data_IF_146597534039
#
_entry.id   IF_146597534039
#
_cell.length_a   1.000
_cell.length_b   1.000
_cell.length_c   1.000
_cell.angle_alpha   90.00
_cell.angle_beta   90.00
_cell.angle_gamma   90.00
#
_symmetry.space_group_name_H-M   'P 1'
#
loop_
_entity.id
_entity.type
_entity.pdbx_description
1 polymer ?
#
# COMPACT_ATOMS: atom_id res chain seq x y z
N UNK A 1 15.25 3.17 -27.03
CA UNK A 1 14.24 3.16 -27.00
C UNK A 1 13.12 3.36 -28.25
N UNK A 2 12.25 2.09 -29.14
CA UNK A 2 11.41 2.61 -29.93
C UNK A 2 10.28 2.95 -29.43
N UNK A 3 9.50 4.65 -29.50
CA UNK A 3 8.71 5.34 -29.29
C UNK A 3 7.29 4.40 -29.21
N UNK A 4 7.38 3.45 -29.76
CA UNK A 4 6.27 2.10 -29.75
C UNK A 4 6.52 1.40 -28.08
N UNK A 5 7.30 0.65 -27.66
CA UNK A 5 7.36 0.52 -26.17
C UNK A 5 6.60 1.62 -25.42
N UNK A 6 6.34 2.82 -25.51
CA UNK A 6 5.43 3.09 -25.00
C UNK A 6 4.45 3.15 -24.46
N UNK A 7 3.50 2.50 -25.64
CA UNK A 7 2.20 2.03 -25.89
C UNK A 7 2.28 0.42 -25.41
N UNK A 8 3.16 0.00 -25.43
CA UNK A 8 2.79 -1.79 -24.96
C UNK A 8 2.41 -1.88 -23.51
N UNK A 9 1.27 -2.57 -23.51
CA UNK A 9 0.54 -3.22 -22.19
C UNK A 9 -0.29 -2.21 -22.12
N UNK A 10 -0.01 -0.83 -22.58
CA UNK A 10 -1.18 0.06 -22.06
C UNK A 10 -2.34 0.41 -22.63
N UNK A 11 -3.79 1.57 -21.98
CA UNK A 11 -4.92 2.07 -23.23
C UNK A 11 -5.00 3.52 -22.78
N UNK A 12 -4.49 4.37 -23.45
CA UNK A 12 -3.72 5.75 -23.10
C UNK A 12 -5.12 6.56 -23.73
N UNK A 13 -5.77 7.88 -23.04
CA UNK A 13 -6.38 8.57 -23.86
C UNK A 13 -5.42 9.70 -24.97
N UNK A 14 -5.75 10.67 -26.05
CA UNK A 14 -4.73 11.11 -26.53
C UNK A 14 -3.79 12.59 -25.46
N UNK A 15 -4.61 12.84 -24.77
CA UNK A 15 -4.16 13.71 -24.05
C UNK A 15 -2.94 13.35 -22.85
N UNK A 16 -2.76 11.90 -22.83
CA UNK A 16 -2.18 10.96 -21.67
C UNK A 16 -1.02 10.44 -22.88
N UNK A 17 -0.88 10.92 -24.14
CA UNK A 17 0.42 11.06 -24.99
C UNK A 17 1.37 11.89 -25.24
N UNK A 18 2.32 11.91 -24.91
CA UNK A 18 3.29 12.76 -24.62
C UNK A 18 3.32 13.24 -26.47
N UNK A 19 3.28 14.56 -26.58
CA UNK A 19 3.44 15.28 -27.98
C UNK A 19 4.11 14.74 -29.20
N UNK A 20 4.81 14.70 -28.83
CA UNK A 20 6.70 13.68 -29.36
C UNK A 20 6.23 12.65 -30.06
N UNK A 21 5.32 11.90 -29.64
CA UNK A 21 5.10 10.58 -29.50
C UNK A 21 3.49 10.54 -30.27
N UNK A 22 2.76 11.60 -30.56
CA UNK A 22 1.27 11.66 -30.97
C UNK A 22 1.52 11.59 -32.50
N UNK A 23 2.76 11.39 -32.92
CA UNK A 23 3.39 11.35 -34.80
C UNK A 23 2.75 9.87 -34.83
N UNK A 24 2.96 8.92 -34.13
CA UNK A 24 3.19 7.73 -34.18
C UNK A 24 1.60 7.09 -34.10
N UNK A 25 0.76 7.61 -33.72
CA UNK A 25 -0.86 7.11 -33.39
C UNK A 25 -1.20 6.81 -35.17
N UNK A 26 -0.78 7.21 -36.01
CA UNK A 26 -0.94 6.59 -37.32
C UNK A 26 -0.23 5.58 -37.82
N UNK A 27 0.55 4.92 -37.11
CA UNK A 27 1.72 3.81 -37.04
C UNK A 27 0.43 2.33 -37.14
N UNK A 28 0.15 1.64 -38.27
CA UNK A 28 -0.63 0.41 -38.00
C UNK A 28 -0.66 -0.65 -36.95
N UNK A 29 0.96 -0.48 -36.19
CA UNK A 29 1.06 -1.22 -34.83
C UNK A 29 0.41 -0.65 -34.34
N UNK A 30 0.05 0.35 -33.91
CA UNK A 30 -0.65 0.95 -32.83
C UNK A 30 -2.64 0.96 -33.28
N UNK A 31 -2.95 0.03 -31.97
CA UNK A 31 -5.01 -0.07 -32.43
C UNK A 31 -5.21 0.93 -31.68
N UNK A 32 -6.56 1.73 -32.51
CA UNK A 32 -7.51 2.60 -31.66
C UNK A 32 -8.51 1.88 -30.90
N UNK A 33 -8.95 1.79 -29.91
CA UNK A 33 -10.02 1.01 -29.50
C UNK A 33 -10.91 1.96 -28.56
N UNK A 34 -12.17 1.79 -28.83
CA UNK A 34 -13.02 2.69 -28.19
C UNK A 34 -13.22 3.05 -27.06
N UNK A 35 -13.37 3.96 -26.44
CA UNK A 35 -13.02 4.46 -24.61
C UNK A 35 -13.99 3.93 -23.97
N UNK A 36 -15.39 3.80 -24.88
CA UNK A 36 -17.06 2.80 -24.16
C UNK A 36 -17.41 2.21 -25.31
N UNK A 37 -17.91 1.32 -24.70
CA UNK A 37 -19.03 0.56 -25.17
C UNK A 37 -20.59 0.97 -24.31
N UNK A 38 -21.89 1.10 -25.30
CA UNK A 38 -22.72 0.99 -25.15
C UNK A 38 -23.75 -0.16 -25.37
N UNK A 39 -24.49 -0.37 -24.07
CA UNK A 39 -25.16 -1.57 -23.96
C UNK A 39 -26.55 -1.54 -23.58
N UNK A 40 -27.52 -1.34 -24.84
CA UNK A 40 -28.98 -1.19 -23.84
C UNK A 40 -28.70 0.23 -23.16
N UNK A 41 -29.66 0.70 -22.26
CA UNK A 41 -29.30 1.67 -20.87
C UNK A 41 -28.44 1.48 -20.11
N UNK A 42 -27.04 0.96 -20.47
CA UNK A 42 -25.99 1.31 -19.69
C UNK A 42 -24.31 1.47 -20.82
N UNK A 43 -23.81 1.80 -19.93
CA UNK A 43 -22.52 2.58 -20.83
C UNK A 43 -21.62 1.94 -20.14
N UNK A 44 -20.65 0.93 -20.65
CA UNK A 44 -19.38 0.36 -20.13
C UNK A 44 -18.45 1.07 -20.57
N UNK A 45 -17.34 1.71 -20.01
CA UNK A 45 -15.71 2.24 -19.74
C UNK A 45 -15.06 0.87 -20.06
N UNK A 46 -14.26 1.56 -20.95
CA UNK A 46 -13.98 0.15 -21.96
C UNK A 46 -11.82 0.57 -20.51
N UNK A 47 -11.58 1.52 -20.23
CA UNK A 47 -10.28 1.66 -19.56
C UNK A 47 -10.78 0.58 -18.00
N UNK A 48 -11.69 1.42 -16.99
CA UNK A 48 -12.13 0.48 -15.69
C UNK A 48 -12.56 -0.22 -15.70
N UNK A 49 -13.52 -0.71 -16.87
CA UNK A 49 -14.41 -1.57 -16.68
C UNK A 49 -16.14 -1.05 -15.96
N UNK A 50 -16.45 -0.33 -15.45
CA UNK A 50 -17.11 0.27 -15.00
C UNK A 50 -18.61 0.44 -15.87
N UNK A 51 -19.74 -0.16 -15.65
CA UNK A 51 -20.62 0.19 -16.19
C UNK A 51 -21.65 1.05 -15.37
N UNK A 52 -21.51 2.24 -15.86
CA UNK A 52 -22.86 3.23 -15.75
C UNK A 52 -24.16 3.30 -16.41
N UNK A 53 -24.89 3.78 -15.56
CA UNK A 53 -26.68 4.03 -16.46
C UNK A 53 -26.48 5.18 -17.86
N UNK A 54 -27.05 4.95 -18.55
CA UNK A 54 -26.63 5.61 -19.63
C UNK A 54 -26.65 7.30 -18.95
N UNK A 55 -27.77 7.64 -18.17
CA UNK A 55 -28.98 8.56 -18.33
C UNK A 55 -28.27 9.69 -17.35
N UNK A 56 -27.09 8.92 -16.41
CA UNK A 56 -26.59 9.50 -15.44
C UNK A 56 -25.01 9.77 -15.31
N UNK A 57 -24.77 9.64 -16.83
CA UNK A 57 -23.50 9.93 -17.64
C UNK A 57 -23.27 10.19 -18.58
N UNK A 58 -24.74 10.84 -19.08
CA UNK A 58 -24.91 11.47 -20.75
C UNK A 58 -24.76 13.09 -20.17
N UNK A 59 -23.88 13.69 -21.59
CA UNK A 59 -23.30 14.89 -21.87
C UNK A 59 -24.26 15.44 -23.18
N UNK A 60 -24.86 16.43 -23.08
CA UNK A 60 -25.07 16.70 -24.59
C UNK A 60 -25.07 18.12 -24.18
N UNK A 61 -24.29 18.09 -25.52
CA UNK A 61 -24.01 19.95 -26.28
C UNK A 61 -24.27 20.24 -27.44
N UNK A 62 -24.13 21.11 -27.99
CA UNK A 62 -24.80 21.92 -29.39
C UNK A 62 -24.46 20.76 -30.40
N UNK A 63 -23.35 20.23 -30.63
CA UNK A 63 -23.08 19.36 -31.66
C UNK A 63 -23.23 17.95 -31.62
N UNK A 64 -23.01 17.23 -30.07
CA UNK A 64 -23.33 15.63 -30.09
C UNK A 64 -23.18 15.52 -28.74
N UNK A 65 -24.04 14.21 -28.70
CA UNK A 65 -24.18 14.00 -27.43
C UNK A 65 -23.69 12.58 -26.90
N UNK A 66 -22.96 12.67 -26.24
CA UNK A 66 -21.63 11.23 -25.31
C UNK A 66 -21.79 11.04 -23.96
N UNK A 67 -21.16 10.36 -23.45
CA UNK A 67 -21.00 9.71 -22.22
C UNK A 67 -19.56 9.96 -21.81
N UNK A 68 -19.55 10.45 -20.32
CA UNK A 68 -18.58 10.33 -19.64
C UNK A 68 -18.04 9.32 -18.58
N UNK A 69 -17.19 8.91 -18.12
CA UNK A 69 -16.91 8.13 -16.92
C UNK A 69 -16.61 8.83 -15.65
N UNK A 70 -17.69 9.11 -14.28
CA UNK A 70 -16.88 9.43 -13.51
C UNK A 70 -16.05 8.54 -12.87
N UNK A 71 -15.79 7.41 -12.52
CA UNK A 71 -14.79 6.71 -12.24
C UNK A 71 -12.92 6.33 -12.70
N UNK A 72 -13.18 7.08 -13.49
CA UNK A 72 -11.92 7.70 -14.63
C UNK A 72 -11.62 9.00 -14.39
N UNK A 73 -12.37 9.68 -14.09
CA UNK A 73 -11.86 11.14 -14.18
C UNK A 73 -11.00 12.25 -13.39
N UNK A 74 -10.29 11.34 -12.37
CA UNK A 74 -9.07 11.52 -11.74
C UNK A 74 -7.60 11.26 -12.95
N UNK A 75 -7.60 10.38 -13.62
CA UNK A 75 -6.66 9.81 -14.78
C UNK A 75 -6.94 10.48 -15.99
N UNK A 76 -7.56 11.12 -16.36
CA UNK A 76 -8.47 12.41 -17.62
C UNK A 76 -10.09 11.32 -17.38
N UNK A 77 -11.10 12.57 -18.04
CA UNK A 77 -12.10 12.41 -18.26
C UNK A 77 -12.38 11.12 -19.98
N UNK A 78 -12.52 9.73 -19.25
CA UNK A 78 -12.70 8.74 -20.30
C UNK A 78 -14.23 9.37 -20.79
N UNK A 79 -14.55 9.43 -22.26
CA UNK A 79 -15.49 10.00 -22.92
C UNK A 79 -15.93 8.68 -24.20
N UNK A 80 -17.33 8.47 -24.59
CA UNK A 80 -17.76 7.77 -25.44
C UNK A 80 -17.25 8.17 -27.09
N UNK A 81 -17.16 9.23 -27.18
CA UNK A 81 -16.09 10.50 -28.76
C UNK A 81 -15.00 9.95 -28.60
N UNK A 82 -14.11 9.84 -27.05
CA UNK A 82 -12.71 9.24 -27.48
C UNK A 82 -12.32 8.17 -27.96
N UNK A 83 -11.05 8.04 -28.05
CA UNK A 83 -10.16 6.70 -28.16
C UNK A 83 -9.32 6.32 -27.57
N UNK A 84 -8.95 5.05 -27.07
CA UNK A 84 -7.57 4.37 -26.54
C UNK A 84 -6.96 3.98 -27.25
N UNK A 85 -5.53 4.39 -26.68
CA UNK A 85 -4.54 4.06 -28.08
C UNK A 85 -3.66 3.16 -27.03
N UNK A 86 -3.49 1.83 -28.04
CA UNK A 86 -2.24 0.93 -27.05
C UNK A 86 -1.91 0.49 -28.32
N UNK A 87 -0.44 -0.22 -27.87
CA UNK A 87 0.27 -1.15 -29.28
C UNK A 87 -0.58 -2.34 -29.21
N UNK A 88 -0.63 -3.01 -30.67
CA UNK A 88 -0.83 -4.54 -31.46
C UNK A 88 -0.08 -5.39 -30.47
N UNK A 89 1.50 -5.21 -30.48
CA UNK A 89 2.95 -6.08 -30.70
C UNK A 89 2.89 -5.91 -29.34
N UNK A 90 3.36 -7.18 -28.89
CA UNK A 90 3.69 -7.25 -27.36
C UNK A 90 5.10 -7.26 -27.99
N UNK A 91 6.36 -6.80 -26.76
CA UNK A 91 7.95 -6.27 -26.85
C UNK A 91 7.68 -8.34 -26.97
N UNK A 92 9.46 -8.15 -27.57
CA UNK A 92 9.81 -9.55 -27.55
C UNK A 92 10.28 -9.87 -26.15
N UNK A 93 10.06 -10.96 -25.26
CA UNK A 93 10.70 -11.64 -24.17
C UNK A 93 12.28 -11.24 -24.34
N UNK A 94 12.65 -10.75 -23.45
CA UNK A 94 14.26 -11.13 -23.34
C UNK A 94 14.63 -12.24 -22.17
N UNK A 95 14.97 -13.12 -22.65
CA UNK A 95 14.63 -14.16 -21.53
C UNK A 95 16.85 -14.34 -21.59
N UNK A 96 17.38 -13.76 -20.04
CA UNK A 96 18.88 -13.43 -19.52
C UNK A 96 18.72 -13.74 -18.17
N UNK A 97 19.63 -14.19 -18.06
CA UNK A 97 19.75 -14.58 -15.99
C UNK A 97 19.43 -13.09 -15.94
N UNK A 98 19.04 -13.35 -14.35
CA UNK A 98 19.15 -11.74 -13.40
C UNK A 98 19.72 -12.10 -12.44
N UNK A 99 20.90 -10.95 -12.07
CA UNK A 99 21.21 -10.98 -10.75
C UNK A 99 20.58 -10.76 -9.74
N UNK A 100 20.49 -11.09 -8.71
CA UNK A 100 20.10 -10.73 -7.36
C UNK A 100 21.19 -10.29 -6.81
N UNK A 101 21.30 -9.58 -5.70
CA UNK A 101 21.72 -8.94 -4.88
C UNK A 101 21.55 -7.98 -3.48
N UNK A 102 21.68 -9.16 -3.13
CA UNK A 102 20.58 -9.41 -1.45
C UNK A 102 21.82 -10.48 -0.40
N UNK A 103 22.29 -9.44 0.29
CA UNK A 103 23.25 -9.77 1.50
C UNK A 103 22.56 -10.71 2.49
N UNK A 104 21.35 -10.33 2.76
CA UNK A 104 20.55 -11.33 4.05
C UNK A 104 20.12 -12.36 3.61
N UNK A 105 19.96 -13.29 4.87
CA UNK A 105 18.97 -14.64 4.25
C UNK A 105 17.61 -15.15 4.93
N UNK A 106 16.88 -15.29 3.89
CA UNK A 106 15.58 -15.65 4.41
C UNK A 106 15.27 -16.63 5.38
N UNK A 107 14.75 -15.94 6.89
CA UNK A 107 14.64 -17.48 7.56
C UNK A 107 13.97 -19.05 7.02
N UNK A 108 13.76 -20.08 7.88
CA UNK A 108 12.84 -20.66 7.42
C UNK A 108 11.54 -20.79 6.99
N UNK A 109 11.10 -20.13 7.16
CA UNK A 109 9.43 -19.67 7.51
C UNK A 109 9.55 -19.09 6.02
N UNK A 110 10.02 -17.91 6.18
CA UNK A 110 10.40 -17.18 4.83
C UNK A 110 10.21 -17.39 3.82
N UNK A 111 11.72 -18.94 3.84
CA UNK A 111 12.02 -19.27 2.76
C UNK A 111 10.63 -20.36 2.55
N UNK A 112 10.25 -20.89 2.95
CA UNK A 112 8.68 -21.46 2.30
C UNK A 112 7.84 -20.49 1.90
N UNK A 113 7.83 -19.21 1.78
CA UNK A 113 6.43 -18.06 1.66
C UNK A 113 7.09 -18.06 -0.20
N UNK A 114 8.55 -17.98 0.37
CA UNK A 114 9.33 -17.58 -0.97
C UNK A 114 9.16 -19.06 -2.09
N UNK A 115 9.33 -20.10 -1.91
CA UNK A 115 8.84 -21.35 -2.58
C UNK A 115 7.81 -21.28 -3.45
N UNK A 116 6.64 -20.89 -2.29
CA UNK A 116 5.41 -20.54 -2.48
C UNK A 116 5.08 -19.78 -3.61
N UNK A 117 5.86 -18.62 -3.67
CA UNK A 117 5.68 -17.32 -4.52
C UNK A 117 6.55 -17.52 -5.83
N UNK A 118 7.23 -18.39 -6.09
CA UNK A 118 7.90 -19.18 -7.16
C UNK A 118 6.92 -19.89 -7.51
N UNK A 119 6.33 -21.12 -6.72
CA UNK A 119 5.46 -22.03 -7.20
C UNK A 119 4.17 -21.43 -7.87
N UNK A 120 3.91 -20.37 -7.56
CA UNK A 120 2.35 -19.40 -7.75
C UNK A 120 2.51 -19.10 -9.26
N UNK A 121 3.92 -18.22 -9.98
CA UNK A 121 4.60 -17.77 -10.56
C UNK A 121 4.72 -18.58 -11.47
N UNK A 122 4.84 -19.97 -11.04
CA UNK A 122 5.39 -20.57 -12.36
C UNK A 122 4.26 -21.50 -13.20
N UNK A 123 2.82 -22.11 -12.00
CA UNK A 123 1.84 -22.02 -12.42
C UNK A 123 0.72 -21.09 -12.71
N UNK A 124 1.02 -19.74 -12.74
CA UNK A 124 0.56 -18.28 -12.99
C UNK A 124 -0.94 -18.31 -12.59
N UNK A 125 -1.04 -19.25 -11.03
CA UNK A 125 -1.64 -18.98 -10.24
C UNK A 125 -1.75 -18.12 -9.09
N UNK A 126 -2.82 -17.70 -8.03
CA UNK A 126 -3.15 -16.83 -7.26
C UNK A 126 -3.08 -16.64 -6.00
N UNK A 127 -2.16 -16.18 -5.31
CA UNK A 127 -1.59 -16.55 -3.83
C UNK A 127 -1.98 -15.14 -3.05
N UNK A 128 -2.08 -15.61 -1.47
CA UNK A 128 -2.33 -14.63 -0.89
C UNK A 128 -1.37 -14.98 0.28
N UNK A 129 -0.43 -14.07 0.50
CA UNK A 129 0.71 -13.99 1.55
C UNK A 129 0.05 -13.02 2.49
N UNK A 130 -0.14 -13.40 3.87
CA UNK A 130 -0.92 -13.32 5.03
C UNK A 130 0.46 -13.44 5.87
N UNK A 131 1.06 -11.86 6.41
CA UNK A 131 2.73 -11.89 6.66
C UNK A 131 2.39 -10.80 7.47
N UNK A 132 2.78 -10.58 8.84
CA UNK A 132 2.64 -9.52 10.33
C UNK A 132 2.99 -8.89 9.72
N UNK A 133 3.26 -7.48 10.50
CA UNK A 133 4.25 -6.56 10.22
C UNK A 133 5.71 -6.58 10.34
N UNK A 134 6.30 -6.03 9.98
CA UNK A 134 8.00 -7.16 10.00
C UNK A 134 8.19 -8.32 9.61
N UNK A 135 7.56 -8.98 8.97
CA UNK A 135 7.96 -10.00 8.49
C UNK A 135 8.70 -10.51 7.50
N UNK A 136 9.17 -9.45 6.81
CA UNK A 136 9.95 -8.88 5.43
C UNK A 136 9.27 -9.46 4.60
N UNK A 137 8.12 -8.71 4.36
CA UNK A 137 7.27 -9.29 2.85
C UNK A 137 8.05 -9.19 1.48
N UNK A 138 8.59 -7.98 1.78
CA UNK A 138 9.63 -7.88 -0.14
C UNK A 138 10.61 -8.86 0.12
N UNK A 139 11.23 -9.07 0.69
CA UNK A 139 12.46 -9.98 0.60
C UNK A 139 12.26 -11.45 0.16
N UNK A 140 10.95 -11.71 1.00
CA UNK A 140 10.01 -13.22 0.35
C UNK A 140 9.73 -13.03 -0.74
N UNK A 141 9.63 -11.64 -1.69
CA UNK A 141 9.30 -11.71 -3.49
C UNK A 141 10.81 -11.80 -4.02
N UNK A 142 11.56 -11.58 -3.31
CA UNK A 142 13.38 -11.15 -4.51
C UNK A 142 13.05 -12.82 -5.35
N UNK A 143 12.94 -13.60 -4.77
CA UNK A 143 13.38 -15.09 -5.52
C UNK A 143 12.27 -15.33 -6.77
N UNK A 144 10.99 -15.15 -6.31
CA UNK A 144 9.85 -14.58 -7.48
C UNK A 144 10.11 -13.91 -8.77
N UNK A 145 10.36 -13.07 -8.07
CA UNK A 145 10.76 -11.50 -8.89
C UNK A 145 12.07 -11.93 -9.79
N UNK A 146 13.14 -12.21 -9.60
CA UNK A 146 14.00 -13.30 -10.31
C UNK A 146 13.47 -13.84 -11.49
N UNK A 147 13.19 -15.19 -10.86
CA UNK A 147 12.56 -15.87 -11.83
C UNK A 147 11.28 -15.64 -12.58
N UNK A 148 11.00 -14.59 -12.87
CA UNK A 148 9.87 -14.18 -14.14
C UNK A 148 10.59 -12.84 -14.63
N UNK A 149 11.88 -12.47 -14.12
CA UNK A 149 12.32 -11.44 -15.15
C UNK A 149 13.56 -12.59 -15.50
N UNK A 150 14.10 -13.38 -15.21
CA UNK A 150 15.10 -14.15 -16.06
C UNK A 150 14.38 -14.93 -17.07
N UNK A 151 12.54 -14.99 -17.45
CA UNK A 151 11.84 -15.09 -17.96
C UNK A 151 11.71 -14.33 -19.15
N UNK A 152 12.09 -13.45 -19.02
CA UNK A 152 12.09 -12.00 -19.96
C UNK A 152 10.04 -11.48 -19.63
N UNK A 153 9.87 -11.82 -18.86
CA UNK A 153 8.48 -11.44 -18.37
C UNK A 153 8.09 -9.88 -17.98
N UNK A 154 7.10 -9.35 -17.83
CA UNK A 154 6.95 -8.51 -17.32
C UNK A 154 6.00 -8.12 -15.80
N UNK A 155 6.86 -8.36 -14.63
CA UNK A 155 6.46 -7.99 -13.55
C UNK A 155 5.75 -6.04 -13.04
N UNK A 156 5.00 -6.30 -12.50
CA UNK A 156 3.89 -5.25 -11.63
C UNK A 156 4.27 -5.37 -9.79
N UNK A 157 4.52 -4.36 -8.96
CA UNK A 157 4.46 -4.22 -7.84
C UNK A 157 3.94 -3.06 -7.61
N UNK A 158 2.46 -3.58 -7.02
CA UNK A 158 1.45 -2.34 -6.81
C UNK A 158 1.16 -2.08 -5.56
N UNK A 159 0.96 -1.08 -4.84
CA UNK A 159 0.82 -0.17 -3.98
C UNK A 159 -0.29 0.19 -3.49
N UNK A 160 -1.82 0.47 -3.18
CA UNK A 160 -2.08 1.66 -2.39
C UNK A 160 -2.03 3.04 -2.10
N UNK A 161 -0.45 3.23 -1.66
CA UNK A 161 0.18 3.98 -0.89
C UNK A 161 1.15 4.56 -1.78
N UNK A 162 1.22 5.96 -1.92
CA UNK A 162 2.92 7.22 -2.65
C UNK A 162 4.01 6.17 -1.72
N UNK A 163 3.87 6.30 -0.62
CA UNK A 163 5.13 6.39 0.13
C UNK A 163 5.77 5.08 0.29
N UNK A 164 4.78 3.59 0.07
CA UNK A 164 5.31 2.39 0.17
C UNK A 164 6.29 2.59 -1.16
N UNK A 165 5.30 2.81 -2.16
CA UNK A 165 6.14 2.68 -3.37
C UNK A 165 7.66 3.21 -3.60
N UNK A 166 7.66 4.35 -2.59
CA UNK A 166 8.85 5.13 -2.86
C UNK A 166 9.84 4.40 -1.92
N UNK A 167 9.57 3.71 -0.70
CA UNK A 167 9.84 2.63 0.32
C UNK A 167 10.90 1.77 -1.04
N UNK A 168 10.00 1.15 -1.88
CA UNK A 168 10.32 -0.03 -2.37
C UNK A 168 11.09 0.05 -3.52
N UNK A 169 11.21 1.09 -4.05
CA UNK A 169 11.85 1.54 -5.37
C UNK A 169 13.66 1.63 -5.17
N UNK A 170 13.99 2.51 -4.09
CA UNK A 170 15.46 2.00 -4.04
C UNK A 170 15.63 0.72 -3.59
N UNK A 171 15.37 0.31 -2.66
CA UNK A 171 15.20 -1.71 -1.94
C UNK A 171 15.75 -2.11 -3.38
N UNK A 172 14.24 -2.42 -4.27
CA UNK A 172 14.69 -3.30 -5.69
C UNK A 172 15.93 -2.90 -6.39
N UNK A 173 15.77 -1.62 -6.57
CA UNK A 173 17.31 -0.70 -7.56
C UNK A 173 18.31 -1.59 -6.92
N UNK A 174 18.37 -1.77 -5.53
CA UNK A 174 19.78 -2.35 -4.97
C UNK A 174 19.68 -3.71 -5.26
N UNK A 175 18.85 -4.32 -5.14
CA UNK A 175 18.44 -5.10 -5.47
C UNK A 175 18.45 -6.35 -6.34
N UNK A 176 17.80 -5.68 -7.77
CA UNK A 176 18.27 -5.96 -9.07
C UNK A 176 18.76 -5.04 -9.81
N UNK A 177 20.27 -4.76 -9.67
CA UNK A 177 20.51 -3.22 -10.42
C UNK A 177 21.16 -2.88 -11.73
N UNK A 178 20.58 -4.59 -12.18
CA UNK A 178 20.87 -4.85 -13.90
C UNK A 178 19.59 -4.42 -14.61
N UNK A 179 18.55 -3.80 -14.07
CA UNK A 179 17.12 -3.69 -14.39
C UNK A 179 16.66 -2.45 -14.02
N UNK A 180 16.36 -2.19 -15.34
CA UNK A 180 15.37 -0.51 -15.16
C UNK A 180 14.30 -1.13 -15.09
N UNK A 181 13.70 -0.06 -13.79
CA UNK A 181 12.71 0.11 -12.90
C UNK A 181 12.20 1.32 -13.61
N UNK A 182 10.35 1.02 -13.29
CA UNK A 182 9.68 2.29 -13.50
C UNK A 182 8.85 2.14 -12.40
N UNK A 183 9.24 3.89 -11.85
CA UNK A 183 8.16 4.47 -10.73
C UNK A 183 6.97 4.95 -11.16
N UNK A 184 5.99 4.73 -11.10
CA UNK A 184 4.53 5.01 -11.32
C UNK A 184 3.82 5.66 -10.05
N UNK A 185 3.58 6.53 -9.86
CA UNK A 185 2.23 7.63 -8.91
C UNK A 185 2.07 8.93 -9.23
N UNK A 186 0.60 9.56 -9.27
CA UNK A 186 0.06 10.83 -9.88
C UNK A 186 0.75 11.69 -9.34
N UNK A 187 1.61 11.78 -9.01
CA UNK A 187 2.66 13.13 -8.81
C UNK A 187 4.19 13.42 -9.60
N UNK A 188 4.40 12.51 -10.53
CA UNK A 188 5.86 12.19 -10.89
C UNK A 188 5.97 13.20 -12.01
N UNK A 189 7.51 13.43 -11.97
CA UNK A 189 7.83 14.79 -12.96
C UNK A 189 8.31 13.66 -13.94
N UNK A 190 8.77 12.34 -14.01
CA UNK A 190 10.01 11.45 -15.24
C UNK A 190 8.55 11.14 -15.95
N UNK A 191 8.84 10.84 -17.24
CA UNK A 191 8.05 10.30 -18.81
C UNK A 191 8.51 8.72 -18.24
N UNK A 192 7.23 8.14 -18.42
CA UNK A 192 6.83 7.11 -18.22
C UNK A 192 8.15 5.90 -19.47
N UNK A 193 8.75 5.05 -19.02
CA UNK A 193 9.79 4.65 -19.92
C UNK A 193 8.97 3.10 -19.83
N UNK A 194 9.27 1.99 -21.08
CA UNK A 194 8.97 1.01 -20.85
C UNK A 194 9.97 -0.03 -20.08
N UNK A 195 9.65 -0.87 -18.83
CA UNK A 195 10.25 -1.35 -17.90
C UNK A 195 9.87 -3.00 -17.91
N UNK A 196 10.61 -3.86 -17.86
CA UNK A 196 10.29 -5.39 -17.14
C UNK A 196 10.11 -5.34 -15.86
N UNK A 197 10.22 -4.17 -14.89
CA UNK A 197 9.47 -4.49 -13.29
C UNK A 197 9.13 -3.15 -13.50
N UNK A 198 7.80 -2.65 -12.64
CA UNK A 198 6.96 -1.35 -12.77
C UNK A 198 6.70 -1.58 -11.18
N UNK A 199 6.94 -0.45 -10.99
CA UNK A 199 6.51 -0.16 -9.22
C UNK A 199 5.39 1.35 -9.44
N UNK A 200 3.88 1.09 -8.72
CA UNK A 200 2.88 2.04 -9.10
C UNK A 200 2.13 1.88 -7.99
N UNK A 201 1.19 2.84 -7.91
CA UNK A 201 0.07 2.94 -7.43
C UNK A 201 -0.71 2.08 -7.97
N UNK A 202 -1.95 1.71 -7.19
CA UNK A 202 -3.03 0.83 -7.86
C UNK A 202 -3.51 1.36 -8.52
N UNK A 203 -3.93 2.79 -8.37
CA UNK A 203 -4.52 3.81 -9.44
C UNK A 203 -3.80 3.84 -11.02
N UNK A 204 -2.42 3.72 -11.00
CA UNK A 204 -1.86 3.77 -12.36
C UNK A 204 -2.10 2.71 -12.81
N UNK A 205 -2.28 1.29 -12.27
CA UNK A 205 -2.59 0.15 -12.86
C UNK A 205 -4.45 0.05 -14.07
N UNK A 206 -4.59 1.47 -13.96
CA UNK A 206 -5.69 1.44 -14.86
C UNK A 206 -5.37 2.36 -16.14
N UNK A 207 -3.92 2.64 -16.36
CA UNK A 207 -3.64 2.47 -17.63
C UNK A 207 -2.66 1.19 -18.51
N UNK A 208 -3.04 0.22 -17.75
CA UNK A 208 -2.18 -0.99 -18.13
C UNK A 208 -3.24 -1.70 -18.34
N UNK A 209 -3.15 -2.88 -19.72
CA UNK A 209 -4.27 -3.80 -19.82
C UNK A 209 -3.25 -5.45 -20.56
N UNK A 210 -3.72 -6.23 -19.93
CA UNK A 210 -2.93 -7.12 -20.00
C UNK A 210 -1.54 -6.91 -20.31
N UNK A 211 -0.72 -6.57 -19.50
CA UNK A 211 0.40 -5.81 -19.67
C UNK A 211 1.45 -6.59 -18.78
N UNK A 212 0.97 -7.61 -17.71
CA UNK A 212 1.92 -8.17 -16.58
C UNK A 212 1.90 -9.56 -16.55
N UNK A 213 2.66 -9.70 -16.81
CA UNK A 213 2.90 -12.03 -16.35
C UNK A 213 2.52 -12.44 -14.69
N UNK A 214 3.32 -10.86 -14.70
CA UNK A 214 3.29 -11.50 -12.86
C UNK A 214 2.51 -9.68 -11.82
N UNK A 215 1.80 -9.92 -11.38
CA UNK A 215 1.27 -9.05 -10.85
C UNK A 215 0.90 -8.88 -8.77
N UNK A 216 1.72 -8.22 -8.79
CA UNK A 216 2.15 -8.34 -7.20
C UNK A 216 1.38 -6.84 -6.66
N UNK A 217 0.51 -7.37 -5.81
CA UNK A 217 0.07 -6.59 -5.08
C UNK A 217 0.10 -6.19 -3.39
N UNK A 218 0.73 -5.24 -2.39
CA UNK A 218 1.10 -5.10 -1.27
C UNK A 218 -0.07 -4.45 -0.95
N UNK A 219 -0.52 -4.68 0.57
CA UNK A 219 -0.86 -3.59 1.71
C UNK A 219 -2.68 -3.65 0.49
N UNK A 220 -3.21 -4.92 0.42
CA UNK A 220 -4.58 -5.16 -0.29
C UNK A 220 -5.65 -4.63 0.70
N UNK A 221 -5.19 -4.98 1.92
CA UNK A 221 -6.13 -4.33 3.24
C UNK A 221 -6.18 -2.86 2.97
N UNK A 222 -5.16 -1.77 2.59
CA UNK A 222 -5.39 -0.45 2.64
C UNK A 222 -6.33 -0.03 1.80
N UNK A 223 -6.82 1.23 2.75
CA UNK A 223 -6.98 2.00 1.90
C UNK A 223 -6.32 3.02 0.58
N UNK A 224 -6.97 3.76 -0.32
CA UNK A 224 -8.32 3.52 -0.96
C UNK A 224 -8.57 1.54 -1.66
N UNK A 225 -7.85 0.53 -1.98
CA UNK A 225 -7.50 -0.26 -2.06
C UNK A 225 -8.97 -1.15 -2.07
N UNK A 226 -9.01 -1.40 -0.34
CA UNK A 226 -9.83 -2.45 0.07
C UNK A 226 -11.35 -1.98 0.30
N UNK A 227 -12.29 -2.89 -0.18
CA UNK A 227 -13.43 -2.27 -0.80
C UNK A 227 -13.80 -1.30 -2.05
N UNK A 228 -12.69 -1.32 -2.75
CA UNK A 228 -12.72 -0.80 -3.86
C UNK A 228 -12.62 -1.70 -5.71
N UNK A 229 -13.92 -1.84 -5.81
CA UNK A 229 -14.13 -2.70 -7.20
C UNK A 229 -13.68 -2.16 -8.17
N UNK A 230 -12.96 -1.15 -8.31
CA UNK A 230 -12.50 -0.36 -9.77
C UNK A 230 -10.79 -0.82 -9.63
N UNK A 231 -10.58 -0.97 -8.44
CA UNK A 231 -8.91 -1.03 -7.35
C UNK A 231 -8.85 -2.20 -8.31
N UNK A 232 -9.64 -3.26 -7.56
CA UNK A 232 -9.61 -4.61 -7.66
C UNK A 232 -9.36 -5.02 -9.11
N UNK A 233 -10.77 -4.35 -10.30
CA UNK A 233 -10.64 -4.92 -11.49
C UNK A 233 -9.52 -4.19 -12.33
N UNK A 234 -8.89 -2.89 -11.75
CA UNK A 234 -7.64 -2.50 -12.69
C UNK A 234 -7.09 -3.57 -12.39
N UNK A 235 -6.38 -4.22 -11.62
CA UNK A 235 -5.31 -5.46 -10.82
C UNK A 235 -5.44 -6.32 -11.85
N UNK A 236 -6.89 -7.10 -11.91
CA UNK A 236 -7.22 -8.13 -12.83
C UNK A 236 -7.14 -7.31 -14.42
N UNK A 237 -7.30 -6.59 -14.67
CA UNK A 237 -7.32 -6.06 -16.17
C UNK A 237 -6.38 -6.16 -16.55
N UNK A 238 -4.80 -5.21 -15.65
CA UNK A 238 -3.71 -4.98 -15.57
C UNK A 238 -2.58 -6.37 -15.66
N UNK A 239 -3.19 -7.57 -15.33
CA UNK A 239 -2.87 -9.02 -15.57
C UNK A 239 -2.92 -8.97 -16.71
N UNK A 240 -2.22 -10.17 -17.44
CA UNK A 240 -2.52 -10.70 -18.64
C UNK A 240 -3.30 -12.19 -18.11
N UNK A 241 -4.24 -12.34 -19.03
CA UNK A 241 -4.98 -13.79 -18.95
C UNK A 241 -4.35 -15.14 -17.77
N UNK A 242 -3.31 -15.13 -18.30
CA UNK A 242 -2.43 -16.40 -18.12
C UNK A 242 -1.18 -16.05 -17.33
N UNK A 243 -1.46 -14.97 -16.51
CA UNK A 243 -0.46 -14.04 -15.63
C UNK A 243 -0.92 -14.89 -13.74
N UNK A 244 0.32 -14.66 -13.33
CA UNK A 244 0.42 -15.34 -11.83
C UNK A 244 -0.31 -13.41 -11.32
N UNK A 245 -1.23 -14.06 -9.81
CA UNK A 245 -1.55 -12.60 -9.05
C UNK A 245 -0.59 -12.88 -7.66
N UNK A 246 -0.39 -12.26 -6.67
CA UNK A 246 0.60 -12.38 -5.82
C UNK A 246 -0.40 -11.33 -4.16
N UNK A 247 -0.92 -11.07 -3.72
CA UNK A 247 -1.67 -10.58 -2.91
C UNK A 247 -0.32 -10.37 -1.21
N UNK A 248 -0.45 -9.50 -0.86
CA UNK A 248 0.36 -9.19 0.26
C UNK A 248 -0.67 -8.77 1.30
N UNK A 249 -0.92 -9.16 2.25
CA UNK A 249 -1.26 -8.15 3.70
C UNK A 249 -0.76 -8.67 4.63
N UNK A 250 -0.88 -7.56 5.94
CA UNK A 250 -0.75 -8.00 7.01
C UNK A 250 -1.91 -8.37 7.85
N UNK A 251 -3.25 -7.86 7.14
CA UNK A 251 -4.85 -8.22 7.84
C UNK A 251 -5.79 -8.77 7.05
N UNK A 252 -6.07 -9.76 7.30
CA UNK A 252 -7.27 -10.46 6.45
C UNK A 252 -8.69 -9.80 6.55
N UNK A 253 -9.41 -9.67 5.52
CA UNK A 253 -10.58 -9.07 5.09
C UNK A 253 -11.61 -10.29 4.50
N UNK A 254 -12.60 -9.92 5.24
CA UNK A 254 -13.58 -10.92 4.78
C UNK A 254 -14.04 -11.29 3.40
N UNK A 255 -13.52 -9.95 2.53
CA UNK A 255 -13.48 -10.87 1.18
C UNK A 255 -12.49 -11.36 0.52
N UNK A 256 -10.97 -11.23 1.18
CA UNK A 256 -9.97 -11.97 0.87
C UNK A 256 -10.11 -13.02 1.17
N UNK A 257 -10.94 -13.58 2.94
CA UNK A 257 -11.27 -15.21 2.88
C UNK A 257 -12.50 -16.11 2.16
N UNK A 258 -13.13 -14.90 1.76
CA UNK A 258 -14.36 -15.55 0.58
C UNK A 258 -13.60 -16.11 -0.52
N UNK A 259 -12.87 -15.59 -0.81
CA UNK A 259 -11.77 -15.97 -2.20
C UNK A 259 -10.98 -17.14 -1.92
N UNK A 260 -10.39 -17.02 -1.06
CA UNK A 260 -10.15 -18.32 -0.05
C UNK A 260 -10.68 -19.48 -0.13
N UNK A 261 -11.80 -19.43 0.50
CA UNK A 261 -12.31 -20.75 0.66
C UNK A 261 -13.42 -20.99 -0.65
N UNK A 262 -13.46 -20.55 -1.54
CA UNK A 262 -13.85 -20.61 -2.65
C UNK A 262 -13.01 -21.51 -3.56
N UNK A 263 -11.58 -21.64 -3.09
CA UNK A 263 -10.31 -21.89 -3.98
C UNK A 263 -9.67 -21.13 -4.98
N UNK A 264 -10.65 -19.61 -5.11
CA UNK A 264 -9.83 -18.76 -6.01
C UNK A 264 -8.42 -18.27 -5.58
N UNK A 265 -7.95 -18.21 -4.37
CA UNK A 265 -7.02 -17.69 -4.01
C UNK A 265 -6.50 -18.81 -2.94
N UNK A 266 -5.01 -18.97 -3.21
CA UNK A 266 -4.26 -20.04 -2.50
C UNK A 266 -3.73 -19.02 -1.08
N UNK A 267 -3.66 -19.72 -0.23
CA UNK A 267 -3.11 -18.76 1.29
C UNK A 267 -2.18 -18.93 1.89
N UNK A 268 -1.21 -18.35 2.30
CA UNK A 268 -0.08 -18.73 3.39
C UNK A 268 0.24 -17.86 4.38
N UNK A 269 0.34 -17.94 5.87
CA UNK A 269 0.40 -17.27 6.47
C UNK A 269 1.72 -17.14 7.47
N UNK A 270 2.21 -16.22 7.32
CA UNK A 270 3.21 -15.76 7.80
C UNK A 270 3.10 -15.31 9.69
N UNK A 271 3.32 -15.81 10.62
CA UNK A 271 2.75 -15.08 12.04
C UNK A 271 3.53 -14.53 12.86
N UNK A 272 5.32 -14.81 12.18
CA UNK A 272 5.92 -14.46 13.23
C UNK A 272 7.04 -12.95 12.14
N UNK A 273 7.28 -12.70 12.86
CA UNK A 273 8.97 -11.22 12.64
C UNK A 273 10.10 -12.31 12.47
N UNK A 274 10.67 -11.49 11.59
CA UNK A 274 11.87 -12.31 10.73
C UNK A 274 12.69 -12.04 12.43
N UNK A 275 12.54 -11.43 13.19
CA UNK A 275 13.48 -11.19 14.52
C UNK A 275 12.70 -12.57 15.93
N UNK A 276 11.85 -13.24 15.03
CA UNK A 276 11.47 -13.96 15.69
C UNK A 276 10.69 -13.73 17.44
N UNK A 277 10.35 -12.68 17.64
CA UNK A 277 10.11 -12.52 19.14
C UNK A 277 8.32 -12.26 18.95
N UNK A 278 7.57 -11.82 19.85
CA UNK A 278 6.10 -11.51 20.08
C UNK A 278 5.82 -10.34 19.02
N UNK A 279 4.62 -10.63 18.61
CA UNK A 279 3.91 -9.02 18.29
C UNK A 279 3.29 -8.28 19.42
N UNK A 280 3.79 -7.22 19.83
CA UNK A 280 3.18 -6.32 20.68
C UNK A 280 1.85 -5.90 20.94
N UNK A 281 1.28 -6.58 21.78
CA UNK A 281 -0.24 -6.85 22.36
C UNK A 281 -0.70 -5.50 22.69
N UNK A 282 -1.48 -4.66 22.42
CA UNK A 282 -1.76 -3.51 22.68
C UNK A 282 -2.73 -3.58 24.41
N UNK A 283 -2.01 -2.49 24.44
CA UNK A 283 -2.75 -2.39 26.55
C UNK A 283 -3.79 -1.22 26.61
N UNK A 284 -4.62 -1.36 26.77
CA UNK A 284 -6.13 -0.65 26.70
C UNK A 284 -5.39 0.39 28.23
N UNK A 285 -5.95 1.47 27.87
CA UNK A 285 -5.85 2.59 29.34
C UNK A 285 -7.03 3.74 29.43
N UNK A 286 -7.62 3.88 30.11
CA UNK A 286 -9.01 4.64 30.37
C UNK A 286 -8.54 6.09 30.28
N UNK A 287 -9.20 6.84 29.32
CA UNK A 287 -8.72 8.06 29.30
C UNK A 287 -9.83 8.79 29.13
N UNK A 288 -11.02 8.72 29.80
CA UNK A 288 -11.90 9.91 30.30
C UNK A 288 -11.87 11.55 29.71
N UNK A 289 -12.74 12.44 28.88
CA UNK A 289 -12.95 13.14 28.07
C UNK A 289 -11.79 13.51 27.47
N UNK A 290 -10.56 12.48 26.52
CA UNK A 290 -9.72 12.77 25.56
C UNK A 290 -9.94 13.59 24.48
N UNK A 291 -11.08 13.69 24.03
CA UNK A 291 -11.27 14.79 22.97
C UNK A 291 -11.51 16.06 23.48
N UNK A 292 -11.81 16.74 24.71
CA UNK A 292 -11.67 17.69 25.76
C UNK A 292 -10.34 18.22 25.55
N UNK A 293 -9.09 17.80 25.74
CA UNK A 293 -8.27 18.07 26.19
C UNK A 293 -7.47 19.30 25.58
N UNK A 294 -7.53 18.94 24.12
CA UNK A 294 -7.02 20.83 23.68
C UNK A 294 -7.77 21.82 23.68
N UNK A 295 -9.77 21.43 23.83
CA UNK A 295 -10.31 22.60 23.94
C UNK A 295 -10.11 22.95 25.37
N UNK A 296 -9.64 22.07 26.52
CA UNK A 296 -9.83 22.82 27.73
C UNK A 296 -7.92 23.42 27.99
N UNK A 297 -7.57 23.33 27.11
CA UNK A 297 -5.65 23.61 26.92
C UNK A 297 -5.19 22.89 28.12
N UNK A 298 -5.08 21.36 28.71
CA UNK A 298 -4.86 20.89 29.53
C UNK A 298 -4.26 19.53 29.24
N UNK A 299 -3.41 18.95 29.92
CA UNK A 299 -2.70 17.85 28.99
C UNK A 299 -3.61 17.15 31.21
N UNK A 300 -4.43 16.03 30.53
CA UNK A 300 -5.12 14.99 31.59
C UNK A 300 -3.85 14.52 32.39
N UNK A 301 -3.74 14.30 33.70
CA UNK A 301 -3.14 13.53 34.48
C UNK A 301 -1.98 12.10 33.90
N UNK A 302 -2.96 11.04 33.95
CA UNK A 302 -2.92 9.90 33.14
C UNK A 302 -2.06 9.89 32.40
N UNK A 303 -2.42 10.40 31.12
CA UNK A 303 -2.02 11.16 29.86
C UNK A 303 -0.50 11.51 29.93
N UNK A 304 -0.34 12.78 30.83
CA UNK A 304 1.07 13.12 31.30
C UNK A 304 2.33 12.46 31.97
N UNK A 305 1.51 11.09 32.94
CA UNK A 305 2.10 10.50 33.74
C UNK A 305 3.02 9.51 32.33
N UNK A 306 2.25 9.12 31.67
CA UNK A 306 2.61 8.46 30.68
C UNK A 306 3.20 8.95 29.55
N UNK A 307 3.56 10.05 29.20
CA UNK A 307 4.43 10.84 28.36
C UNK A 307 5.52 11.00 29.08
N UNK A 308 5.31 11.24 30.64
CA UNK A 308 6.93 11.53 31.57
C UNK A 308 7.28 10.53 31.68
N UNK A 309 6.84 8.82 31.67
CA UNK A 309 7.50 7.74 31.88
C UNK A 309 8.21 7.71 30.47
N UNK A 310 7.36 7.79 29.44
CA UNK A 310 8.22 7.52 28.01
C UNK A 310 9.39 8.16 27.73
N UNK A 311 9.38 9.94 28.03
CA UNK A 311 10.20 10.55 28.10
C UNK A 311 11.64 10.10 28.92
N UNK A 312 11.63 10.05 30.22
CA UNK A 312 12.69 9.45 31.35
C UNK A 312 13.34 8.44 30.72
N UNK A 313 12.53 7.21 30.33
CA UNK A 313 13.44 6.00 29.65
C UNK A 313 14.04 6.53 28.43
N UNK A 314 13.94 8.01 27.69
CA UNK A 314 14.22 7.87 26.55
C UNK A 314 13.88 7.13 25.17
N UNK A 315 12.29 7.22 25.56
CA UNK A 315 11.41 6.16 24.40
C UNK A 315 11.18 6.90 23.49
N UNK A 316 11.55 6.90 22.24
CA UNK A 316 11.05 7.73 21.46
C UNK A 316 9.32 7.43 21.10
N UNK A 317 8.59 8.34 20.82
CA UNK A 317 7.47 7.93 21.00
C UNK A 317 6.08 8.20 19.70
N UNK A 318 5.35 7.57 19.20
CA UNK A 318 4.55 7.65 17.67
C UNK A 318 3.04 8.13 18.52
N UNK A 319 2.58 8.63 18.32
CA UNK A 319 1.13 8.89 18.87
C UNK A 319 0.07 9.47 17.87
N UNK A 320 -0.49 8.57 17.79
CA UNK A 320 -2.13 8.57 16.74
C UNK A 320 -2.81 9.37 16.98
N UNK A 321 -3.33 10.23 16.01
CA UNK A 321 -4.72 11.12 16.25
C UNK A 321 -5.65 11.36 15.31
N UNK A 322 -7.29 11.03 15.92
CA UNK A 322 -8.31 10.88 14.79
C UNK A 322 -7.92 11.39 13.80
N UNK A 323 -8.10 13.09 14.08
CA UNK A 323 -8.48 13.67 12.92
C UNK A 323 -7.08 14.97 12.80
N UNK A 324 -7.01 15.60 11.42
CA UNK A 324 -5.86 16.50 11.55
C UNK A 324 -6.19 17.54 12.44
N UNK A 325 -7.37 18.26 12.68
CA UNK A 325 -7.13 19.24 13.49
C UNK A 325 -6.85 18.95 15.58
N UNK A 326 -7.56 17.77 15.20
CA UNK A 326 -6.78 17.29 17.07
C UNK A 326 -5.83 17.14 17.23
N UNK A 327 -5.34 16.57 15.95
CA UNK A 327 -3.60 16.94 16.01
C UNK A 327 -3.18 18.03 16.16
N UNK A 328 -3.28 19.34 15.24
CA UNK A 328 -2.66 20.52 15.20
C UNK A 328 -2.96 20.71 16.79
N UNK A 329 -4.14 21.03 17.13
CA UNK A 329 -4.25 21.57 18.46
C UNK A 329 -3.30 20.64 19.61
N UNK A 330 -3.59 19.04 19.54
CA UNK A 330 -2.73 18.35 20.74
C UNK A 330 -1.14 18.47 20.70
N UNK A 331 -0.70 18.97 19.55
CA UNK A 331 0.67 18.69 19.27
C UNK A 331 1.17 20.18 19.77
N UNK A 332 0.09 21.59 19.89
CA UNK A 332 0.53 22.70 20.63
C UNK A 332 0.31 22.87 21.98
N UNK A 333 -0.32 22.13 22.27
CA UNK A 333 -0.54 21.78 23.67
C UNK A 333 0.78 20.83 25.03
N UNK A 334 1.07 20.21 23.84
CA UNK A 334 2.30 19.35 24.50
C UNK A 334 3.36 20.23 24.07
N UNK A 335 3.84 20.80 23.16
CA UNK A 335 4.83 21.95 23.15
C UNK A 335 4.54 22.92 24.45
N UNK A 336 3.52 23.29 24.80
CA UNK A 336 3.57 24.10 25.86
C UNK A 336 3.71 23.21 27.39
N UNK A 337 3.53 22.42 27.53
CA UNK A 337 3.22 20.97 28.73
C UNK A 337 4.66 20.73 28.51
N UNK A 338 5.81 20.17 27.60
CA UNK A 338 7.16 19.82 27.59
C UNK A 338 7.91 20.48 26.63
N UNK A 339 7.73 21.96 26.74
CA UNK A 339 8.98 22.89 26.29
C UNK A 339 10.42 22.26 26.22
N UNK A 340 10.70 21.71 26.89
CA UNK A 340 12.43 20.66 26.71
C UNK A 340 12.45 19.94 25.28
N UNK A 341 11.08 19.26 25.61
CA UNK A 341 10.83 18.11 24.53
C UNK A 341 11.10 18.47 23.37
N UNK A 342 11.12 17.39 22.35
CA UNK A 342 11.78 17.97 20.94
C UNK A 342 10.68 16.89 20.56
N UNK A 343 9.52 17.84 20.23
CA UNK A 343 8.02 17.61 19.63
C UNK A 343 8.14 17.81 18.27
N UNK A 344 7.27 17.10 17.27
CA UNK A 344 7.73 16.86 16.02
C UNK A 344 5.97 16.13 15.51
N UNK A 345 5.41 16.68 14.36
CA UNK A 345 3.84 16.30 13.92
C UNK A 345 3.74 15.68 12.46
N UNK A 346 3.23 15.27 11.86
CA UNK A 346 3.02 15.24 10.31
C UNK A 346 1.39 14.13 10.05
N UNK A 347 0.74 15.33 9.28
CA UNK A 347 -0.64 14.70 8.55
C UNK A 347 -0.17 14.74 7.00
N UNK A 348 -1.32 14.34 6.47
CA UNK A 348 -1.37 13.85 4.65
C UNK A 348 -1.33 14.91 3.76
N UNK A 349 -1.39 16.45 3.98
CA UNK A 349 -1.35 17.31 3.41
C UNK A 349 -0.53 18.46 3.67
N UNK A 350 0.48 17.51 4.88
CA UNK A 350 1.59 19.05 5.44
C UNK A 350 2.75 18.85 4.12
N UNK A 351 3.29 19.92 3.81
CA UNK A 351 4.17 20.28 2.96
C UNK A 351 5.51 19.68 3.13
N UNK A 352 6.25 19.67 4.32
CA UNK A 352 7.28 19.61 5.51
C UNK A 352 7.05 17.79 5.71
N UNK A 353 6.44 17.51 5.64
CA UNK A 353 5.93 15.96 6.04
C UNK A 353 7.56 14.76 5.92
N UNK A 354 8.08 14.77 4.52
CA UNK A 354 8.94 14.11 4.04
C UNK A 354 10.47 14.50 5.05
N UNK A 355 10.59 16.29 5.39
CA UNK A 355 11.69 16.43 6.07
C UNK A 355 11.21 16.09 7.80
N UNK A 356 10.12 16.30 7.98
CA UNK A 356 9.43 15.73 9.49
C UNK A 356 9.47 14.25 9.73
N UNK A 357 9.49 13.34 8.61
CA UNK A 357 9.49 12.06 8.26
C UNK A 357 11.23 11.73 9.01
N UNK A 358 11.87 12.44 7.88
CA UNK A 358 13.47 12.39 8.02
C UNK A 358 14.26 12.34 9.40
N UNK A 359 13.65 13.55 10.00
CA UNK A 359 13.89 14.05 11.17
C UNK A 359 13.50 13.19 12.04
N UNK A 360 12.35 12.72 12.15
CA UNK A 360 11.77 11.69 13.24
C UNK A 360 12.62 10.56 13.29
N UNK A 361 13.27 9.77 11.53
CA UNK A 361 14.14 9.27 11.13
C UNK A 361 15.27 8.49 12.25
N UNK A 362 15.81 10.14 12.36
CA UNK A 362 17.35 10.58 13.03
C UNK A 362 17.27 10.61 14.14
N UNK A 363 16.21 10.52 14.97
CA UNK A 363 15.77 10.85 16.25
C UNK A 363 15.77 11.85 16.99
N UNK A 364 15.71 12.82 15.49
CA UNK A 364 15.63 14.77 16.10
C UNK A 364 14.25 14.52 17.23
N UNK A 365 13.41 14.11 17.23
CA UNK A 365 11.93 13.85 17.74
C UNK A 365 12.01 12.44 18.86
N UNK A 366 11.32 13.19 20.10
CA UNK A 366 11.33 11.72 21.52
C UNK A 366 9.86 12.20 21.35
N UNK A 367 8.90 12.44 21.07
CA UNK A 367 7.71 12.44 21.16
C UNK A 367 7.03 13.19 19.41
N UNK A 368 6.57 12.47 18.69
CA UNK A 368 5.83 12.83 17.27
C UNK A 368 4.39 12.42 17.05
N UNK A 369 3.57 13.63 16.81
CA UNK A 369 2.10 13.44 16.39
C UNK A 369 1.71 12.98 15.10
N UNK A 370 0.68 12.10 14.64
CA UNK A 370 0.43 11.91 13.22
C UNK A 370 -0.72 11.09 13.10
N UNK A 371 -1.60 11.53 11.88
CA UNK A 371 -2.74 10.47 11.96
C UNK A 371 -2.36 9.15 11.59
N UNK A 372 -3.90 8.42 10.65
CA UNK A 372 -3.25 7.16 9.98
C UNK A 372 -2.85 7.38 8.79
N UNK A 373 -2.08 8.13 8.16
CA UNK A 373 -0.78 8.34 7.62
C UNK A 373 0.30 7.35 7.42
N UNK A 374 0.82 7.57 9.16
CA UNK A 374 1.91 6.68 9.05
C UNK A 374 1.30 5.79 9.45
N UNK A 375 0.21 5.01 9.74
CA UNK A 375 0.01 3.63 10.02
C UNK A 375 1.03 2.41 8.99
N UNK A 376 1.55 3.26 7.75
CA UNK A 376 1.77 2.52 6.54
C UNK A 376 2.52 3.27 6.01
N UNK A 377 3.73 2.41 5.02
CA UNK A 377 4.66 2.93 4.17
C UNK A 377 5.95 4.06 4.90
N UNK A 378 6.63 3.98 6.14
CA UNK A 378 7.72 4.14 6.67
C UNK A 378 8.11 3.50 8.02
N UNK A 379 9.27 3.10 7.84
CA UNK A 379 9.44 2.06 8.92
C UNK A 379 10.05 3.02 10.00
N UNK A 380 10.71 3.01 11.30
CA UNK A 380 10.99 3.53 12.15
C UNK A 380 12.01 2.41 13.52
N UNK A 381 12.79 2.69 13.42
CA UNK A 381 13.32 1.66 14.91
C UNK A 381 13.27 2.32 16.32
N UNK A 382 12.67 0.90 16.87
CA UNK A 382 12.72 1.35 18.49
C UNK A 382 11.71 2.12 18.82
N UNK A 383 10.46 2.27 17.95
CA UNK A 383 9.47 3.25 18.82
C UNK A 383 8.33 2.76 19.55
N UNK A 384 7.66 3.29 21.05
CA UNK A 384 6.67 3.15 21.23
C UNK A 384 5.54 3.72 20.20
N UNK A 385 4.45 3.57 20.72
CA UNK A 385 3.29 3.62 20.12
C UNK A 385 1.96 3.85 20.91
N UNK A 386 1.48 4.84 20.78
CA UNK A 386 0.31 5.29 21.66
C UNK A 386 -1.33 5.70 20.63
N UNK A 387 -2.20 5.31 20.84
CA UNK A 387 -3.49 5.68 19.83
C UNK A 387 -4.39 6.23 20.89
N UNK A 388 -4.65 8.02 20.97
CA UNK A 388 -5.61 8.13 21.21
C UNK A 388 -6.81 8.11 20.70
N UNK A 389 -7.19 8.03 21.49
CA UNK A 389 -9.28 8.09 21.02
C UNK A 389 -8.97 6.58 20.70
N UNK A 390 -8.53 5.46 20.36
CA UNK A 390 -8.60 4.57 19.89
C UNK A 390 -9.58 3.77 19.53
N UNK A 391 -11.32 4.05 19.88
CA UNK A 391 -12.44 3.79 20.06
C UNK A 391 -12.68 4.24 18.75
N UNK A 392 -12.38 5.71 18.38
CA UNK A 392 -13.17 6.52 17.52
C UNK A 392 -13.21 5.92 15.83
N UNK A 393 -14.04 5.90 15.44
CA UNK A 393 -14.78 5.48 13.85
C UNK A 393 -13.50 5.42 13.03
N UNK A 394 -12.39 6.21 13.24
CA UNK A 394 -11.47 6.10 12.13
C UNK A 394 -10.46 4.95 12.12
N UNK A 395 -10.33 4.48 13.69
CA UNK A 395 -9.48 3.07 13.63
C UNK A 395 -10.41 1.91 13.25
N UNK A 396 -10.21 1.56 12.36
CA UNK A 396 -10.93 0.05 11.74
C UNK A 396 -9.59 -1.18 12.53
N UNK A 397 -10.31 -1.82 12.49
CA UNK A 397 -9.42 -3.13 13.18
C UNK A 397 -7.53 -3.33 12.45
N UNK A 398 -8.03 -3.10 11.06
CA UNK A 398 -6.95 -3.51 10.50
C UNK A 398 -6.17 -2.13 10.39
N UNK A 399 -6.36 -1.28 10.42
CA UNK A 399 -5.20 0.18 10.98
C UNK A 399 -4.89 -0.03 12.68
N UNK A 400 -5.49 -0.64 13.50
CA UNK A 400 -4.75 -0.91 14.84
C UNK A 400 -4.42 -1.58 14.62
N UNK A 401 -4.00 -2.57 14.40
CA UNK A 401 -3.25 -3.78 14.34
C UNK A 401 -2.04 -3.45 13.56
N UNK A 402 -1.81 -2.30 12.18
CA UNK A 402 -0.91 -1.92 11.71
C UNK A 402 -0.19 -0.85 12.22
N UNK A 403 -0.76 0.35 13.01
CA UNK A 403 -0.45 1.22 13.91
C UNK A 403 0.11 0.49 15.44
N UNK A 404 -0.15 -1.06 15.78
CA UNK A 404 0.19 -1.91 16.99
C UNK A 404 1.53 -2.41 16.37
N UNK A 405 1.86 -2.43 14.89
CA UNK A 405 2.77 -3.12 13.78
C UNK A 405 3.76 -2.54 13.83
N UNK A 406 3.97 -1.13 14.34
CA UNK A 406 4.84 -0.01 14.41
C UNK A 406 6.03 0.14 15.48
N UNK A 407 5.50 -0.39 16.58
CA UNK A 407 6.47 -0.92 17.99
C UNK A 407 7.02 -2.05 17.76
N UNK A 408 7.78 -1.90 18.45
CA UNK A 408 9.01 -3.41 18.72
C UNK A 408 9.65 -4.01 17.52
N UNK A 409 10.06 -3.67 16.22
CA UNK A 409 10.39 -3.53 15.01
C UNK A 409 12.09 -4.04 15.03
N UNK A 410 13.02 -3.68 15.97
CA UNK A 410 14.00 -3.63 16.01
C UNK A 410 14.41 -5.46 16.69
N UNK A 411 15.38 -5.58 16.42
CA UNK A 411 16.01 -7.28 17.08
C UNK A 411 16.80 -6.89 18.63
N UNK A 412 17.24 -5.31 18.64
CA UNK A 412 17.54 -4.91 19.94
C UNK A 412 16.43 -4.23 20.39
N UNK A 413 15.38 -4.31 20.15
CA UNK A 413 14.79 -4.03 21.27
C UNK A 413 12.99 -3.84 20.87
N UNK A 414 12.68 -5.66 20.70
CA UNK A 414 11.74 -5.89 20.48
C UNK A 414 10.60 -5.70 20.65
N UNK A 415 10.67 -5.48 22.43
CA UNK A 415 9.36 -5.59 23.29
C UNK A 415 8.84 -3.52 23.22
N UNK A 416 8.18 -3.37 22.41
CA UNK A 416 8.11 -1.48 22.11
C UNK A 416 6.17 -1.52 22.76
N UNK A 417 5.95 -1.16 23.46
CA UNK A 417 5.23 -0.74 24.03
C UNK A 417 3.93 -0.24 23.26
N UNK A 418 3.12 -0.85 22.86
CA UNK A 418 1.39 0.61 22.90
C UNK A 418 0.23 -0.04 23.48
N UNK A 419 -0.02 1.41 23.36
CA UNK A 419 -1.15 2.26 24.40
C UNK A 419 -2.13 2.87 23.54
N UNK A 420 -3.50 1.87 23.65
CA UNK A 420 -4.63 2.50 23.65
C UNK A 420 -5.45 3.10 24.25
N UNK A 421 -5.76 4.42 24.09
CA UNK A 421 -6.11 5.47 25.08
C UNK A 421 -7.47 5.65 24.82
N UNK A 422 -7.91 4.96 25.75
CA UNK A 422 -10.27 5.08 25.23
C UNK A 422 -10.76 6.13 26.57
N UNK A 423 -12.32 6.38 25.89
CA UNK A 423 -13.26 6.12 26.98
C UNK A 423 -14.43 5.09 26.75
N UNK A 424 -13.94 3.86 26.08
CA UNK A 424 -14.51 2.83 26.15
C UNK A 424 -14.45 1.59 24.80
N UNK A 425 -14.29 0.17 24.53
CA UNK A 425 -14.00 -0.59 24.08
C UNK A 425 -14.59 -0.80 23.09
N UNK A 426 -13.96 -0.60 21.64
CA UNK A 426 -14.86 -0.67 20.70
C UNK A 426 -14.67 -2.22 19.90
N UNK A 427 -15.56 -2.61 19.02
CA UNK A 427 -15.58 -3.80 18.57
C UNK A 427 -14.01 -3.99 17.78
N UNK A 428 -13.42 -3.00 16.93
CA UNK A 428 -12.44 -2.82 16.05
C UNK A 428 -11.14 -3.25 17.04
N UNK A 429 -10.97 -2.51 18.17
CA UNK A 429 -10.01 -2.94 19.08
C UNK A 429 -9.94 -4.14 19.91
N UNK A 430 -11.03 -4.63 20.22
CA UNK A 430 -10.82 -6.11 20.91
C UNK A 430 -10.83 -6.81 19.88
N UNK A 431 -11.12 -6.79 18.17
CA UNK A 431 -10.49 -7.63 17.26
C UNK A 431 -9.51 -7.09 16.78
N UNK A 432 -8.39 -5.97 17.43
CA UNK A 432 -7.23 -5.92 16.94
C UNK A 432 -6.75 -7.10 17.89
N UNK A 433 -6.98 -6.88 19.19
CA UNK A 433 -5.99 -7.60 20.45
C UNK A 433 -6.20 -9.00 20.42
N UNK A 434 -7.53 -9.29 20.21
CA UNK A 434 -7.72 -11.07 19.86
C UNK A 434 -6.94 -11.45 18.62
N UNK A 435 -6.30 -10.59 17.16
CA UNK A 435 -6.11 -11.13 16.47
C UNK A 435 -4.61 -11.25 16.44
N UNK A 436 -3.82 -10.44 17.40
CA UNK A 436 -2.40 -10.29 17.49
C UNK A 436 -2.19 -11.78 18.83
N UNK A 437 -2.64 -11.55 19.51
CA UNK A 437 -2.78 -12.73 19.98
C UNK A 437 -3.15 -14.15 19.66
N UNK A 438 -3.88 -14.43 18.53
CA UNK A 438 -4.64 -15.49 17.60
C UNK A 438 -3.18 -15.82 16.96
N UNK A 439 -2.29 -14.86 16.85
CA UNK A 439 -1.01 -14.67 15.47
C UNK A 439 0.19 -15.03 16.35
N UNK A 440 0.76 -14.35 17.49
CA UNK A 440 1.45 -14.78 18.35
C UNK A 440 1.17 -16.45 18.97
N UNK A 441 0.00 -16.76 18.95
CA UNK A 441 -0.11 -18.11 19.73
C UNK A 441 0.43 -19.22 18.43
N UNK A 442 -0.32 -18.56 16.88
CA UNK A 442 0.02 -19.81 15.89
C UNK A 442 1.24 -19.56 15.65
N UNK A 443 2.52 -18.32 15.88
CA UNK A 443 3.53 -18.55 15.80
C UNK A 443 4.35 -19.02 16.78
N UNK A 444 4.10 -19.44 17.92
CA UNK A 444 4.38 -20.15 19.04
C UNK A 444 4.48 -21.78 18.90
N UNK A 445 2.95 -22.24 18.26
CA UNK A 445 3.07 -23.53 17.89
C UNK A 445 3.91 -24.16 16.46
N UNK A 446 3.81 -23.01 15.62
CA UNK A 446 4.74 -23.22 14.75
C UNK A 446 6.18 -23.08 14.57
N UNK A 447 6.30 -23.29 16.26
CA UNK A 447 7.77 -23.18 16.70
C UNK A 447 8.73 -21.66 15.90
N UNK A 448 8.70 -20.41 15.55
CA UNK A 448 8.74 -19.31 14.87
C UNK A 448 8.79 -18.21 16.26
N UNK A 449 8.21 -18.08 16.78
CA UNK A 449 8.83 -17.48 18.12
C UNK A 449 9.60 -18.03 19.06
N UNK A 450 9.72 -17.53 20.57
CA UNK A 450 10.80 -17.90 21.30
C UNK A 450 9.38 -17.78 22.41
N UNK A 451 9.96 -19.05 23.45
CA UNK A 451 8.36 -19.47 24.24
C UNK A 451 8.04 -18.17 25.13
#
# INVERSE_FOLDING_TARGET
MSGLSFFSGRRLLLSEVPKELRGMLTDYRIKEYPAMRIIGRSVQCMRCGTVHRSDHVRIVNKFETFYFCPSCIQLGRVQSNLSLYGSRRRPKKDQRPVRLVWEGQLTPSQRKVSEKVMTAIEKKGALLIHAVTGAGKTEMLFEGIQLGLSRGWRIALASPRVDVCLELFPRLQRTFPSIEIALLYGKQEEDYHYSSLVICTTHQLLRFYHAFDVLIVDEVDAFPYVDNRLLQRATLNARKQKGARILLTATSTPALEQEVVSGNLEKVVLPARFHRHSLPVPEGRWLANWERMPQKKRVLSSFKQLLVGQLEQQRQTLIFCPTVEFLSKMTRLLVKEFPQSAIGSAYGKDRQRYESIKAMRRRDYELFLTTTILERGVTFADIDVIVLGSNHRVFNQSTLIQIAGRAGRSDENPTGNVYFLHDGWSKAMKGAVREIRKLNRLAKEEGLIEQ
#
